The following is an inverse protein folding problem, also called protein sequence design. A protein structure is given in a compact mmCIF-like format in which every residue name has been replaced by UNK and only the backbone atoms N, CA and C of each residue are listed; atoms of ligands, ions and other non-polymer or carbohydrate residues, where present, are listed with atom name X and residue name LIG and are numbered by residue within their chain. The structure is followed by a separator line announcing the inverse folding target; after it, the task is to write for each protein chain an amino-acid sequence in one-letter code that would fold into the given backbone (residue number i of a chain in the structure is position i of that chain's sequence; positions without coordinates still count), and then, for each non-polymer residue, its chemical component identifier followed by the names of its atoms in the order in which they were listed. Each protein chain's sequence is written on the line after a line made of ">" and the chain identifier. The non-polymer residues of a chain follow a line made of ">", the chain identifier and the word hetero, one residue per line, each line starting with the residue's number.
data_IF_338411825673
#
_entry.id   IF_338411825673
#
_cell.length_a   1.000
_cell.length_b   1.000
_cell.length_c   1.000
_cell.angle_alpha   90.00
_cell.angle_beta   90.00
_cell.angle_gamma   90.00
#
_symmetry.space_group_name_H-M   'P 1'
#
loop_
_entity.id
_entity.type
_entity.pdbx_description
1 polymer ?
#
# COMPACT_ATOMS: atom_id res chain seq x y z
N UNK A 1 17.62 6.79 2.97
CA UNK A 1 18.33 5.92 2.17
C UNK A 1 18.76 4.91 3.24
N UNK A 2 18.27 3.69 2.32
CA UNK A 2 18.58 1.92 2.81
C UNK A 2 19.74 1.47 2.18
N UNK A 3 20.16 0.53 2.86
CA UNK A 3 21.93 0.08 2.46
C UNK A 3 20.92 -0.94 1.39
N UNK A 4 22.07 -1.04 0.38
CA UNK A 4 22.16 -1.58 -0.80
C UNK A 4 21.79 -3.43 -0.61
N UNK A 5 22.28 -3.74 0.12
CA UNK A 5 21.67 -5.26 0.56
C UNK A 5 20.43 -5.76 1.15
N UNK A 6 19.77 -4.48 1.63
CA UNK A 6 18.67 -4.50 2.42
C UNK A 6 17.37 -5.32 1.74
N UNK A 7 17.51 -4.99 0.59
CA UNK A 7 16.69 -5.93 -0.58
C UNK A 7 17.16 -6.29 -1.19
N UNK A 8 16.81 -8.04 -1.49
CA UNK A 8 16.69 -9.35 -2.34
C UNK A 8 16.16 -9.43 -3.26
N UNK A 9 16.38 -10.10 -4.25
CA UNK A 9 15.21 -10.35 -4.84
C UNK A 9 15.12 -12.10 -4.90
N UNK A 10 14.12 -12.56 -5.72
CA UNK A 10 13.54 -13.93 -5.13
C UNK A 10 14.43 -15.20 -5.59
N UNK A 11 15.58 -14.41 -5.77
CA UNK A 11 16.70 -16.02 -6.41
C UNK A 11 17.85 -15.52 -5.04
N UNK A 12 18.16 -14.55 -4.85
CA UNK A 12 18.92 -14.32 -3.24
C UNK A 12 18.18 -14.90 -2.20
N UNK A 13 16.71 -14.45 -2.23
CA UNK A 13 16.60 -14.71 -0.99
C UNK A 13 16.36 -16.15 -0.94
N UNK A 14 15.90 -16.86 -1.83
CA UNK A 14 15.80 -18.65 -1.73
C UNK A 14 17.46 -18.84 -1.55
N UNK A 15 18.13 -18.88 -1.76
CA UNK A 15 19.82 -19.08 -1.26
C UNK A 15 20.03 -18.13 -0.03
N UNK A 16 19.38 -17.18 0.44
CA UNK A 16 20.02 -16.87 1.75
C UNK A 16 19.01 -17.65 2.97
N UNK A 17 17.71 -17.96 2.40
CA UNK A 17 16.78 -19.09 3.33
C UNK A 17 17.27 -20.39 4.16
N UNK A 18 17.21 -20.15 5.17
CA UNK A 18 17.54 -21.44 6.43
C UNK A 18 16.25 -22.03 7.08
N UNK A 19 16.76 -22.71 8.00
CA UNK A 19 16.83 -23.59 8.96
C UNK A 19 15.86 -22.63 10.40
N UNK A 20 16.79 -21.71 10.24
CA UNK A 20 16.57 -20.90 11.39
C UNK A 20 15.71 -19.17 10.91
N UNK A 21 15.45 -19.46 9.34
CA UNK A 21 14.90 -17.85 9.07
C UNK A 21 13.28 -17.98 9.41
N UNK A 22 13.15 -17.03 10.06
CA UNK A 22 11.69 -16.20 10.01
C UNK A 22 11.17 -15.57 8.54
N UNK A 23 10.16 -16.41 7.97
CA UNK A 23 9.57 -15.40 7.14
C UNK A 23 8.38 -14.34 7.65
N UNK A 24 8.32 -13.25 7.58
CA UNK A 24 7.05 -12.53 8.03
C UNK A 24 6.88 -11.73 6.75
N UNK A 25 5.11 -12.47 6.35
CA UNK A 25 4.45 -11.92 5.36
C UNK A 25 3.50 -10.68 6.17
N UNK A 26 3.25 -9.50 5.09
CA UNK A 26 2.79 -8.36 5.20
C UNK A 26 2.00 -7.77 4.15
N UNK A 27 0.64 -7.81 4.49
CA UNK A 27 0.29 -6.66 3.74
C UNK A 27 -0.93 -7.50 2.85
N UNK A 28 -0.64 -9.32 3.20
CA UNK A 28 -1.35 -9.97 2.43
C UNK A 28 -1.45 -11.31 3.04
N UNK A 29 -2.46 -11.88 3.26
CA UNK A 29 -2.61 -13.42 3.31
C UNK A 29 -2.91 -14.73 2.27
N UNK A 30 -2.63 -13.95 1.02
CA UNK A 30 -3.14 -14.95 0.08
C UNK A 30 -1.17 -15.73 -0.75
N UNK A 31 -0.59 -16.60 -0.81
CA UNK A 31 -0.32 -17.50 -1.59
C UNK A 31 0.17 -17.15 -2.85
N UNK A 32 -1.03 -16.26 -3.55
CA UNK A 32 -0.71 -15.93 -4.72
C UNK A 32 -0.36 -14.69 -5.23
N UNK A 33 -0.35 -13.76 -4.14
CA UNK A 33 0.25 -12.48 -4.26
C UNK A 33 1.18 -11.59 -3.74
N UNK A 34 1.83 -12.95 -3.04
CA UNK A 34 3.27 -12.53 -2.38
C UNK A 34 4.08 -12.76 -3.71
N UNK A 35 5.05 -11.74 -3.54
CA UNK A 35 6.00 -11.73 -4.62
C UNK A 35 7.00 -13.16 -5.03
N UNK A 36 7.37 -13.72 -3.82
CA UNK A 36 7.29 -15.36 -4.18
C UNK A 36 6.91 -16.52 -3.20
N UNK A 37 5.88 -17.11 -3.83
CA UNK A 37 5.64 -17.92 -3.35
C UNK A 37 6.35 -18.83 -2.94
N UNK A 38 7.40 -19.82 -3.51
CA UNK A 38 8.03 -20.13 -2.97
C UNK A 38 8.94 -20.52 -1.56
N UNK A 39 8.53 -19.49 -1.37
CA UNK A 39 9.62 -19.26 0.35
C UNK A 39 8.25 -19.52 1.29
N UNK A 40 7.18 -19.36 0.98
CA UNK A 40 6.42 -20.27 1.77
C UNK A 40 6.03 -21.70 2.00
N UNK A 41 7.15 -22.59 1.21
CA UNK A 41 6.83 -24.15 0.81
C UNK A 41 8.32 -23.86 1.59
N UNK A 42 9.40 -22.96 2.00
CA UNK A 42 10.80 -23.19 1.99
C UNK A 42 10.56 -22.94 3.35
N UNK A 43 10.35 -21.84 4.44
CA UNK A 43 9.85 -21.51 5.19
C UNK A 43 9.58 -22.87 6.59
N UNK A 44 10.19 -22.67 7.55
CA UNK A 44 9.41 -23.02 8.40
C UNK A 44 8.96 -22.54 9.72
N UNK A 45 9.15 -21.27 9.57
CA UNK A 45 8.49 -20.61 10.59
C UNK A 45 8.36 -19.40 9.98
N UNK A 46 6.41 -19.25 9.69
CA UNK A 46 5.94 -18.06 8.73
C UNK A 46 5.27 -16.70 9.84
N UNK A 47 5.20 -16.17 9.80
CA UNK A 47 4.13 -14.81 10.48
C UNK A 47 3.22 -14.28 9.61
N UNK A 48 2.45 -14.20 9.77
CA UNK A 48 1.38 -13.66 8.59
C UNK A 48 0.83 -12.20 9.38
N UNK A 49 0.87 -10.75 9.01
CA UNK A 49 0.15 -9.73 9.71
C UNK A 49 -0.67 -9.01 8.26
N UNK A 50 -1.66 -9.28 8.45
CA UNK A 50 -2.57 -8.51 7.43
C UNK A 50 -3.88 -8.10 8.03
N UNK A 51 -4.23 -7.22 6.90
CA UNK A 51 -5.58 -6.48 6.93
C UNK A 51 -6.57 -6.68 6.17
N UNK A 52 -6.54 -7.63 4.86
CA UNK A 52 -7.49 -8.16 4.51
C UNK A 52 -7.95 -9.27 5.06
N UNK A 53 -9.43 -9.14 4.41
CA UNK A 53 -10.31 -10.46 5.02
C UNK A 53 -9.86 -11.62 3.76
N UNK A 54 -9.75 -12.39 4.83
CA UNK A 54 -9.44 -13.86 4.15
C UNK A 54 -10.69 -14.35 3.36
N UNK A 55 -10.04 -15.28 2.45
CA UNK A 55 -10.60 -15.91 1.30
C UNK A 55 -10.52 -17.45 1.25
N UNK A 56 -11.27 -17.74 0.36
CA UNK A 56 -10.44 -19.01 0.57
C UNK A 56 -8.83 -19.82 -0.11
N UNK A 57 -8.61 -18.92 -0.52
CA UNK A 57 -6.59 -19.21 -0.63
C UNK A 57 -6.15 -18.14 0.32
N UNK A 58 -5.13 -18.71 1.40
CA UNK A 58 -4.77 -18.57 2.49
C UNK A 58 -3.57 -19.11 3.01
N UNK A 59 -2.33 -18.05 3.61
CA UNK A 59 -1.15 -18.85 4.27
C UNK A 59 -1.90 -19.86 4.78
N UNK A 60 -1.52 -21.16 5.25
CA UNK A 60 -2.11 -22.37 6.47
C UNK A 60 -1.42 -22.41 7.17
N UNK A 61 0.33 -22.60 6.61
CA UNK A 61 1.26 -23.26 7.33
C UNK A 61 2.16 -22.27 8.16
N UNK A 62 1.48 -21.36 8.68
CA UNK A 62 1.65 -20.06 9.56
C UNK A 62 1.89 -20.56 11.29
N UNK A 63 2.52 -20.33 12.00
CA UNK A 63 3.28 -19.97 13.41
C UNK A 63 2.35 -19.20 13.71
N UNK A 64 2.40 -18.08 13.31
CA UNK A 64 1.30 -16.92 13.69
C UNK A 64 0.49 -16.05 12.38
N UNK A 65 -0.74 -16.29 12.61
CA UNK A 65 -1.57 -15.36 11.65
C UNK A 65 -2.42 -14.54 12.38
N UNK A 66 -2.10 -12.88 12.45
CA UNK A 66 -2.70 -11.86 12.95
C UNK A 66 -3.42 -11.43 11.69
N UNK A 67 -4.47 -11.36 11.48
CA UNK A 67 -5.45 -10.81 10.56
C UNK A 67 -6.57 -9.83 10.92
N UNK A 68 -6.37 -8.55 11.20
CA UNK A 68 -7.57 -7.41 11.85
C UNK A 68 -7.47 -6.94 10.60
N UNK A 69 -8.74 -7.30 9.78
CA UNK A 69 -9.73 -6.52 9.35
C UNK A 69 -10.45 -5.31 9.50
N UNK A 70 -10.70 -4.90 10.80
CA UNK A 70 -10.24 -3.18 11.25
C UNK A 70 -9.43 -2.55 11.64
N UNK A 71 -8.03 -3.09 11.25
CA UNK A 71 -6.59 -2.35 11.23
C UNK A 71 -6.57 -0.93 9.90
N UNK A 72 -6.72 -0.13 9.97
CA UNK A 72 -6.91 0.81 8.70
C UNK A 72 -5.29 0.37 8.04
N UNK A 73 -4.72 -0.87 8.08
CA UNK A 73 -3.37 -0.64 7.25
C UNK A 73 -2.48 -1.92 8.25
N UNK A 74 -1.51 -2.83 7.33
CA UNK A 74 -0.67 -3.28 7.67
C UNK A 74 0.63 -2.87 8.31
N UNK A 75 0.74 -1.26 8.24
CA UNK A 75 1.89 -0.35 8.91
C UNK A 75 1.40 -0.14 10.42
N UNK A 76 -0.46 0.09 10.18
CA UNK A 76 -0.99 0.51 11.44
C UNK A 76 -0.29 -0.65 12.68
N UNK A 77 -0.92 -2.15 12.07
CA UNK A 77 -0.65 -3.48 12.90
C UNK A 77 0.80 -3.53 13.25
N UNK A 78 1.62 -3.30 12.46
CA UNK A 78 3.16 -3.33 12.34
C UNK A 78 3.60 -2.09 13.33
N UNK A 79 3.36 -1.30 13.57
CA UNK A 79 3.52 -0.18 14.23
C UNK A 79 3.14 0.12 15.86
N UNK A 80 1.87 -0.74 15.97
CA UNK A 80 1.07 -1.13 17.08
C UNK A 80 2.28 -2.27 17.97
N UNK A 81 2.65 -3.41 16.73
CA UNK A 81 3.25 -4.21 17.74
C UNK A 81 5.02 -4.34 17.99
N UNK A 82 5.76 -3.07 17.10
CA UNK A 82 6.85 -2.45 17.52
C UNK A 82 6.81 -1.58 18.87
N UNK A 83 5.50 -1.01 19.63
CA UNK A 83 5.31 -0.48 20.65
C UNK A 83 5.24 -2.03 21.74
N UNK A 84 5.72 -2.69 21.41
CA UNK A 84 5.58 -3.74 22.56
C UNK A 84 6.65 -4.89 22.53
N UNK A 85 7.34 -4.81 21.25
CA UNK A 85 8.45 -5.29 21.51
C UNK A 85 9.41 -4.49 22.24
N UNK A 86 10.47 -5.66 22.87
CA UNK A 86 11.21 -5.63 24.00
C UNK A 86 12.00 -4.25 24.04
N UNK A 87 12.92 -3.61 25.18
CA UNK A 87 13.72 -2.70 25.66
C UNK A 87 14.66 -3.12 24.32
N UNK A 88 14.98 -1.65 23.90
CA UNK A 88 16.13 -1.91 23.13
C UNK A 88 16.06 -1.84 21.28
N UNK A 89 14.73 -2.04 21.07
CA UNK A 89 14.40 -1.38 19.37
C UNK A 89 14.38 0.20 19.32
N UNK A 90 15.71 0.69 18.42
CA UNK A 90 15.11 1.58 17.79
C UNK A 90 14.74 2.17 16.46
N UNK A 91 13.96 2.39 16.49
CA UNK A 91 13.55 2.92 15.16
C UNK A 91 13.98 3.97 14.31
N UNK A 92 14.60 3.88 12.99
CA UNK A 92 15.22 4.97 12.60
C UNK A 92 13.85 5.78 12.22
N UNK A 93 14.51 7.30 11.70
CA UNK A 93 13.37 8.21 10.60
C UNK A 93 12.80 7.68 9.86
N UNK A 94 13.99 6.51 9.01
CA UNK A 94 13.40 5.94 7.38
C UNK A 94 12.31 5.30 7.98
N UNK A 95 12.94 4.40 8.87
CA UNK A 95 11.79 3.71 8.81
C UNK A 95 10.28 3.86 9.81
N UNK A 96 10.75 4.75 10.75
CA UNK A 96 9.19 5.76 10.84
C UNK A 96 8.45 6.20 9.85
N UNK A 97 9.42 7.07 8.80
CA UNK A 97 8.72 7.56 8.05
C UNK A 97 8.06 6.55 6.71
N UNK A 98 8.65 5.31 6.47
CA UNK A 98 7.91 4.36 5.86
C UNK A 98 6.47 3.35 6.30
N UNK A 99 6.56 3.67 7.41
CA UNK A 99 5.51 3.11 8.11
C UNK A 99 4.29 3.94 8.14
N UNK A 100 4.88 5.04 8.14
CA UNK A 100 3.89 6.35 8.43
C UNK A 100 3.15 6.62 6.79
N UNK A 101 3.99 6.68 6.10
CA UNK A 101 3.58 6.71 4.61
C UNK A 101 2.89 5.72 4.38
N UNK A 102 2.87 4.59 4.73
CA UNK A 102 2.14 2.72 4.35
C UNK A 102 0.70 3.26 5.13
N UNK A 103 0.58 4.15 5.95
CA UNK A 103 -1.10 4.51 6.98
C UNK A 103 -1.48 5.38 6.58
N UNK A 104 -0.76 6.40 5.83
CA UNK A 104 -1.36 7.50 4.67
C UNK A 104 -2.13 7.13 3.21
N UNK A 105 -0.93 6.11 2.98
CA UNK A 105 -1.64 5.43 1.22
C UNK A 105 -3.24 4.51 1.68
N UNK A 106 -3.21 4.27 2.74
CA UNK A 106 -4.45 3.15 2.67
C UNK A 106 -5.69 3.89 3.64
N UNK A 107 -5.32 5.40 4.18
CA UNK A 107 -6.56 5.69 4.55
C UNK A 107 -6.56 7.41 3.74
N UNK A 108 -6.07 7.21 2.47
CA UNK A 108 -5.87 8.20 1.93
C UNK A 108 -5.83 9.99 2.38
N UNK A 109 -4.90 9.71 3.07
CA UNK A 109 -4.00 10.69 4.17
C UNK A 109 -5.09 11.13 5.29
N UNK A 110 -4.80 9.98 5.72
CA UNK A 110 -6.50 9.63 6.86
C UNK A 110 -7.65 10.83 6.80
N UNK A 111 -8.14 10.22 5.42
CA UNK A 111 -9.26 10.55 5.48
C UNK A 111 -10.92 9.18 4.99
N UNK A 112 -9.93 8.29 5.11
CA UNK A 112 -10.99 7.12 5.19
C UNK A 112 -10.46 6.28 6.41
N UNK A 113 -11.16 4.74 6.25
CA UNK A 113 -10.88 3.60 7.35
C UNK A 113 -9.85 4.23 8.29
N UNK A 114 -9.97 5.31 9.07
CA UNK A 114 -9.29 5.69 10.61
C UNK A 114 -10.21 5.59 11.55
N UNK A 115 -9.69 5.24 12.83
CA UNK A 115 -10.00 4.99 13.84
C UNK A 115 -8.81 5.70 15.15
N UNK A 116 -9.26 5.21 16.37
CA UNK A 116 -8.04 5.66 17.13
C UNK A 116 -7.01 5.34 17.31
N UNK A 117 -6.98 3.96 16.92
CA UNK A 117 -5.89 2.92 17.03
C UNK A 117 -4.75 3.78 15.60
N UNK A 118 -5.61 3.98 14.78
CA UNK A 118 -4.95 4.55 13.37
C UNK A 118 -4.39 5.93 14.01
N UNK A 119 -4.40 7.12 14.68
CA UNK A 119 -4.00 8.03 15.11
C UNK A 119 -2.81 7.66 16.73
N UNK A 120 -2.96 6.45 17.12
CA UNK A 120 -2.36 6.05 18.32
C UNK A 120 -0.95 5.47 18.00
N UNK A 121 -1.06 4.84 16.55
CA UNK A 121 0.01 4.24 15.86
C UNK A 121 1.31 5.34 14.73
N UNK A 122 -0.05 6.10 14.21
CA UNK A 122 0.69 7.77 13.66
C UNK A 122 1.64 8.57 14.65
N UNK A 123 0.59 8.93 16.20
CA UNK A 123 1.69 9.39 17.21
C UNK A 123 2.47 8.06 17.72
N UNK A 124 2.91 7.24 17.77
CA UNK A 124 4.18 6.23 18.19
C UNK A 124 5.12 6.68 16.71
N UNK A 125 4.69 6.63 15.37
CA UNK A 125 5.97 6.98 15.07
C UNK A 125 5.92 8.41 14.36
N UNK A 126 5.34 9.53 15.10
CA UNK A 126 5.83 10.52 14.96
C UNK A 126 6.76 10.73 16.42
N UNK A 127 6.25 10.19 17.41
CA UNK A 127 7.34 10.02 18.39
C UNK A 127 8.61 9.65 18.25
N UNK A 128 8.87 8.32 17.01
CA UNK A 128 10.14 7.74 16.59
C UNK A 128 10.97 8.68 15.38
N UNK A 129 10.06 10.19 14.96
CA UNK A 129 10.98 10.59 14.46
C UNK A 129 10.47 10.38 12.86
N UNK A 130 9.00 10.08 12.88
CA UNK A 130 8.72 10.21 11.29
C UNK A 130 8.35 11.66 11.26
N UNK A 131 8.67 12.13 10.09
CA UNK A 131 8.00 13.34 9.52
C UNK A 131 7.51 14.06 8.06
N UNK A 132 6.01 14.30 8.63
CA UNK A 132 5.29 14.24 7.37
C UNK A 132 5.66 14.61 5.88
N UNK A 133 6.60 16.05 6.29
CA UNK A 133 7.47 16.85 5.47
C UNK A 133 7.82 15.91 4.23
N UNK A 134 8.95 14.58 5.44
CA UNK A 134 9.76 14.11 4.53
C UNK A 134 8.81 12.98 3.67
N UNK A 135 7.77 12.36 4.39
CA UNK A 135 6.78 11.25 3.98
C UNK A 135 6.11 11.61 2.76
N UNK A 136 5.24 13.05 2.80
CA UNK A 136 4.88 13.60 1.66
C UNK A 136 6.01 14.02 0.61
N UNK A 137 7.03 14.17 0.71
CA UNK A 137 7.80 14.25 -0.54
C UNK A 137 8.49 12.87 -1.24
N UNK A 138 7.59 11.56 -0.65
CA UNK A 138 7.76 10.09 -1.15
C UNK A 138 6.51 10.35 -2.43
N UNK A 139 5.82 10.63 -1.91
CA UNK A 139 4.28 10.90 -2.75
C UNK A 139 4.38 12.07 -4.01
N UNK A 140 5.36 12.88 -4.58
CA UNK A 140 5.89 13.70 -5.22
C UNK A 140 5.69 12.44 -6.81
N UNK A 141 4.86 13.26 -7.40
CA UNK A 141 4.22 12.79 -9.05
C UNK A 141 5.23 13.35 -10.12
N UNK A 142 5.39 12.50 -10.98
CA UNK A 142 6.30 13.70 -11.87
C UNK A 142 5.51 14.44 -13.17
N UNK A 143 5.77 15.19 -13.57
CA UNK A 143 5.03 16.20 -14.45
C UNK A 143 4.09 15.91 -15.04
N UNK A 144 4.34 14.76 -16.08
CA UNK A 144 3.35 14.02 -17.01
C UNK A 144 2.24 13.36 -16.53
N UNK A 145 2.71 12.80 -15.46
CA UNK A 145 1.43 11.88 -14.29
C UNK A 145 1.02 12.80 -13.91
N UNK A 146 1.20 13.61 -13.76
CA UNK A 146 0.03 15.00 -12.85
C UNK A 146 -0.89 15.53 -13.97
N UNK A 147 -0.14 16.29 -15.44
CA UNK A 147 -0.69 16.71 -16.16
C UNK A 147 -2.02 15.78 -16.36
N UNK A 148 -1.18 14.15 -17.25
CA UNK A 148 -2.25 13.63 -17.53
C UNK A 148 -3.67 13.20 -16.51
N UNK A 149 -3.58 13.12 -15.71
CA UNK A 149 -4.35 13.04 -14.23
C UNK A 149 -5.14 14.87 -13.87
N UNK A 150 -4.70 15.80 -14.36
CA UNK A 150 -5.53 17.16 -14.28
C UNK A 150 -6.19 16.86 -16.22
N UNK A 151 -6.11 16.23 -17.11
CA UNK A 151 -6.54 16.23 -18.20
C UNK A 151 -7.62 14.99 -18.29
N UNK A 152 -7.78 14.24 -17.34
CA UNK A 152 -8.44 13.18 -17.23
C UNK A 152 -9.57 13.89 -16.66
N UNK A 153 -8.90 14.55 -15.58
CA UNK A 153 -10.16 15.19 -14.77
C UNK A 153 -10.71 16.52 -15.38
N UNK A 154 -10.20 17.13 -15.71
CA UNK A 154 -10.89 18.29 -16.91
C UNK A 154 -11.90 17.66 -17.92
N UNK A 155 -11.59 16.61 -18.92
CA UNK A 155 -12.10 15.77 -19.82
C UNK A 155 -13.46 15.38 -19.49
N UNK A 156 -13.62 14.76 -17.96
CA UNK A 156 -14.63 14.27 -17.32
C UNK A 156 -16.11 14.53 -17.77
N UNK A 157 -16.98 13.27 -18.17
CA UNK A 157 -18.42 14.08 -18.62
C UNK A 157 -19.36 13.38 -17.44
N UNK A 158 -19.79 14.35 -16.86
CA UNK A 158 -21.02 13.70 -15.78
C UNK A 158 -22.36 13.18 -16.83
N UNK A 159 -22.70 11.66 -16.49
CA UNK A 159 -23.50 11.11 -17.22
C UNK A 159 -24.66 10.82 -15.76
N UNK A 160 -25.89 11.38 -16.52
CA UNK A 160 -27.27 11.36 -15.62
C UNK A 160 -26.45 12.80 -14.03
N UNK A 161 -25.96 13.12 -14.26
CA UNK A 161 -25.53 13.92 -13.28
C UNK A 161 -24.97 13.05 -11.78
N UNK A 162 -24.56 12.31 -11.91
CA UNK A 162 -24.24 11.16 -11.11
C UNK A 162 -22.91 10.64 -11.36
N UNK A 163 -22.48 9.81 -11.85
CA UNK A 163 -21.46 8.96 -12.76
C UNK A 163 -20.97 9.71 -13.37
N UNK A 164 -19.79 10.38 -13.25
CA UNK A 164 -17.94 10.67 -13.92
C UNK A 164 -17.74 9.58 -14.77
N UNK A 165 -17.34 9.96 -16.20
CA UNK A 165 -16.87 8.89 -16.98
C UNK A 165 -15.87 9.59 -17.51
N UNK A 166 -14.39 9.51 -18.02
CA UNK A 166 -13.27 9.78 -18.69
C UNK A 166 -12.63 9.28 -19.26
N UNK A 167 -11.67 9.00 -19.92
CA UNK A 167 -10.64 8.83 -20.82
C UNK A 167 -9.49 9.08 -20.22
N UNK A 168 -7.96 8.07 -19.63
CA UNK A 168 -6.71 8.50 -19.21
C UNK A 168 -5.63 8.22 -20.34
N UNK A 169 -5.50 9.37 -20.78
CA UNK A 169 -4.05 9.46 -21.75
C UNK A 169 -3.16 8.78 -20.97
N UNK A 170 -2.44 7.86 -22.12
CA UNK A 170 -1.02 6.19 -21.75
C UNK A 170 -0.05 6.76 -22.44
N UNK A 171 -0.36 7.82 -23.44
CA UNK A 171 1.10 7.32 -24.66
C UNK A 171 2.46 8.53 -24.01
N UNK A 172 2.22 9.36 -23.10
CA UNK A 172 3.47 9.69 -22.52
C UNK A 172 3.51 9.59 -21.07
N UNK A 173 2.85 8.74 -20.29
CA UNK A 173 2.43 8.46 -18.75
C UNK A 173 3.16 6.85 -18.80
N UNK A 174 4.33 6.67 -17.64
CA UNK A 174 5.20 5.70 -17.28
C UNK A 174 4.06 4.43 -16.55
N UNK A 175 2.98 5.05 -16.12
CA UNK A 175 1.97 4.13 -15.05
C UNK A 175 0.45 4.59 -15.53
N UNK A 176 0.05 4.10 -16.78
CA UNK A 176 -1.07 5.20 -16.87
C UNK A 176 -2.71 3.85 -16.26
N UNK A 177 -2.45 3.45 -16.03
CA UNK A 177 -3.62 2.72 -15.10
C UNK A 177 -3.48 3.03 -13.50
N UNK A 178 -2.38 3.43 -12.92
CA UNK A 178 -2.57 4.11 -11.82
C UNK A 178 -2.86 5.53 -11.67
N UNK A 179 -2.53 6.42 -12.87
CA UNK A 179 -2.76 7.96 -12.87
C UNK A 179 -4.38 7.48 -13.19
N UNK A 180 -4.91 7.00 -14.06
CA UNK A 180 -5.77 6.79 -14.18
C UNK A 180 -7.54 6.18 -12.86
N UNK A 181 -6.60 5.14 -12.25
CA UNK A 181 -7.47 5.19 -10.90
C UNK A 181 -7.31 6.18 -9.75
N UNK A 182 -5.42 6.87 -10.09
CA UNK A 182 -6.03 8.25 -8.76
C UNK A 182 -6.91 9.19 -9.25
N UNK A 183 -7.14 9.50 -10.55
CA UNK A 183 -8.32 10.66 -10.99
C UNK A 183 -9.86 9.83 -11.23
N UNK A 184 -10.19 8.58 -10.94
CA UNK A 184 -11.11 8.06 -10.55
C UNK A 184 -11.83 8.22 -9.34
N UNK A 185 -10.31 8.59 -8.56
CA UNK A 185 -10.60 8.69 -7.01
C UNK A 185 -10.98 10.09 -6.54
N UNK A 186 -10.23 11.18 -7.47
CA UNK A 186 -10.76 12.15 -7.32
C UNK A 186 -11.62 13.22 -8.05
N UNK A 187 -12.33 12.31 -9.36
CA UNK A 187 -13.47 12.72 -9.45
C UNK A 187 -14.70 12.27 -8.45
N UNK A 188 -14.79 11.35 -7.58
CA UNK A 188 -15.38 11.11 -6.26
C UNK A 188 -15.81 12.00 -5.24
N UNK A 189 -14.49 13.00 -5.29
CA UNK A 189 -15.06 14.48 -4.78
C UNK A 189 -15.88 14.75 -4.90
N UNK A 190 -16.22 14.88 -6.29
CA UNK A 190 -16.80 16.07 -6.84
C UNK A 190 -18.60 15.77 -6.37
N UNK A 191 -19.28 16.76 -5.70
CA UNK A 191 -20.73 17.19 -4.92
C UNK A 191 -21.50 16.37 -6.35
N UNK A 192 -22.30 15.51 -5.85
CA UNK A 192 -23.15 15.30 -6.55
C UNK A 192 -22.51 13.14 -7.19
N UNK A 193 -21.59 13.70 -7.67
CA UNK A 193 -21.06 11.78 -7.77
C UNK A 193 -20.90 11.23 -7.01
N UNK A 194 -21.41 9.74 -7.63
CA UNK A 194 -21.62 8.94 -7.47
C UNK A 194 -20.99 7.69 -7.04
N UNK A 195 -20.46 7.49 -8.62
CA UNK A 195 -19.28 6.73 -9.11
C UNK A 195 -18.44 7.57 -10.31
N UNK A 196 -17.46 6.98 -10.50
CA UNK A 196 -16.35 7.14 -11.49
C UNK A 196 -16.03 6.21 -12.05
N UNK A 197 -15.63 5.99 -13.69
CA UNK A 197 -15.53 5.51 -14.54
C UNK A 197 -13.97 6.16 -15.41
N UNK A 198 -12.85 5.55 -14.98
CA UNK A 198 -11.85 6.10 -16.11
C UNK A 198 -11.03 4.87 -16.73
N UNK A 199 -11.85 5.28 -18.33
CA UNK A 199 -11.38 3.79 -19.30
C UNK A 199 -9.51 4.66 -19.52
N UNK A 200 -8.63 3.53 -19.17
CA UNK A 200 -6.96 3.60 -19.27
C UNK A 200 -6.53 2.42 -20.55
N UNK A 201 -6.02 2.90 -21.74
CA UNK A 201 -5.74 1.88 -22.67
C UNK A 201 -3.93 1.43 -22.04
N UNK A 202 -3.69 0.43 -21.69
CA UNK A 202 -2.38 0.14 -21.32
C UNK A 202 -1.82 -1.36 -21.76
N UNK A 203 -1.18 -1.47 -22.71
CA UNK A 203 -0.19 -2.27 -23.49
C UNK A 203 -1.76 -3.42 -24.68
N UNK A 204 -2.35 -2.21 -25.26
CA UNK A 204 -3.60 -2.77 -25.90
C UNK A 204 -4.47 -3.61 -25.31
N UNK A 205 -4.85 -3.31 -23.69
CA UNK A 205 -5.96 -3.73 -22.52
C UNK A 205 -6.65 -2.70 -22.29
N UNK A 206 -7.96 -2.18 -22.32
CA UNK A 206 -8.79 -1.40 -21.34
C UNK A 206 -8.55 -1.92 -19.80
N UNK A 207 -8.60 -1.35 -19.33
CA UNK A 207 -8.50 -0.89 -17.92
C UNK A 207 -9.67 0.08 -17.48
N UNK A 208 -10.62 -0.15 -16.46
CA UNK A 208 -11.71 0.95 -15.96
C UNK A 208 -11.51 -0.03 -14.40
#
# INVERSE_FOLDING_TARGET
>A
DYEADMFVNNHEAKEIMDDNTLLVVVDTNKPSITQCEDLLYMAKMIVVLDHHRQGSDTIRNSVLSYIEPYASSASEMVAEILQYFTEGIRIRNVEADSIYAGIMIDTDNFMQKTGVRTFEAAAFLRRCGADVTRVRKLFREDMNDYKARGETIRNAELFRGQFAISECPSDYVDSPTVVGAQAANELLNIVGVKASFVLTEYKGVIYI
#
